data_IF_339767568707
#
_entry.id   IF_339767568707
#
_cell.length_a   1.000
_cell.length_b   1.000
_cell.length_c   1.000
_cell.angle_alpha   90.00
_cell.angle_beta   90.00
_cell.angle_gamma   90.00
#
_symmetry.space_group_name_H-M   'P 1'
#
loop_
_entity.id
_entity.type
_entity.pdbx_description
1 polymer ?
#
# COMPACT_ATOMS: atom_id res chain seq x y z
N UNK A 1 -5.38 7.63 -16.46
CA UNK A 1 -4.27 8.21 -17.07
C UNK A 1 -3.83 7.26 -16.27
N UNK A 2 -2.11 7.31 -16.66
CA UNK A 2 -1.11 5.99 -16.15
C UNK A 2 -0.66 6.51 -14.94
N UNK A 3 -0.84 5.73 -14.00
CA UNK A 3 -0.20 5.64 -12.53
C UNK A 3 1.45 6.05 -12.48
N UNK A 4 1.50 6.79 -11.56
CA UNK A 4 3.23 6.68 -11.34
C UNK A 4 4.05 5.46 -11.31
N UNK A 5 4.66 5.28 -11.41
CA UNK A 5 5.59 3.86 -11.03
C UNK A 5 6.37 3.66 -10.02
N UNK A 6 6.78 2.84 -9.44
CA UNK A 6 7.65 2.69 -8.25
C UNK A 6 8.40 1.20 -8.91
N UNK A 7 9.82 1.45 -8.83
CA UNK A 7 10.34 0.23 -9.21
C UNK A 7 11.08 -0.37 -8.08
N UNK A 8 11.66 -1.55 -8.18
CA UNK A 8 12.78 -2.46 -7.20
C UNK A 8 12.41 -1.95 -5.80
N UNK A 9 10.90 -1.88 -5.37
CA UNK A 9 10.70 -1.69 -3.53
C UNK A 9 11.25 -2.87 -2.98
N UNK A 10 12.29 -2.83 -2.12
CA UNK A 10 12.21 -3.77 -1.16
C UNK A 10 10.82 -4.87 -0.72
N UNK A 11 10.76 -6.14 -0.81
CA UNK A 11 9.49 -6.75 -0.55
C UNK A 11 9.77 -7.62 0.84
N UNK A 12 9.15 -7.13 1.86
CA UNK A 12 9.28 -7.79 3.04
C UNK A 12 9.48 -9.45 3.11
N UNK A 13 8.71 -10.03 2.04
CA UNK A 13 8.91 -11.52 1.84
C UNK A 13 10.45 -11.59 0.76
N UNK A 14 11.34 -11.36 0.68
CA UNK A 14 12.48 -11.45 0.02
C UNK A 14 12.33 -10.31 -1.37
N UNK A 15 13.43 -10.25 -1.93
CA UNK A 15 13.27 -9.80 -3.51
C UNK A 15 12.91 -8.32 -3.53
N UNK A 16 13.00 -7.96 -4.39
CA UNK A 16 11.94 -6.62 -4.96
C UNK A 16 10.98 -6.75 -5.79
N UNK A 17 9.69 -5.67 -5.25
CA UNK A 17 8.94 -5.10 -6.45
C UNK A 17 8.56 -4.17 -6.99
N UNK A 18 8.06 -4.28 -8.29
CA UNK A 18 7.90 -2.76 -8.85
C UNK A 18 6.59 -2.85 -9.36
N UNK A 19 5.75 -1.67 -9.37
CA UNK A 19 4.38 -1.64 -10.37
C UNK A 19 3.96 -2.45 -11.24
N UNK A 20 5.38 -2.64 -12.12
CA UNK A 20 5.04 -3.36 -13.70
C UNK A 20 4.41 -4.83 -12.90
N UNK A 21 5.07 -5.40 -11.90
CA UNK A 21 4.94 -7.11 -12.01
C UNK A 21 3.24 -7.18 -11.52
N UNK A 22 2.59 -6.31 -11.26
CA UNK A 22 1.31 -6.25 -10.45
C UNK A 22 0.58 -6.16 -11.50
N UNK A 23 0.80 -5.65 -12.92
CA UNK A 23 -0.43 -5.75 -14.22
C UNK A 23 -1.25 -6.81 -14.28
N UNK A 24 -2.44 -6.63 -14.51
CA UNK A 24 -3.22 -7.87 -14.87
C UNK A 24 -3.76 -7.90 -13.72
N UNK A 25 -3.93 -7.13 -12.73
CA UNK A 25 -5.41 -7.03 -11.23
C UNK A 25 -5.63 -5.65 -10.59
N UNK A 26 -6.29 -5.11 -10.50
CA UNK A 26 -6.43 -4.05 -9.45
C UNK A 26 -5.21 -3.99 -8.31
N UNK A 27 -4.77 -2.72 -8.59
CA UNK A 27 -4.10 -2.79 -7.01
C UNK A 27 -4.37 -1.90 -5.73
N UNK A 28 -4.48 -1.94 -4.25
CA UNK A 28 -5.31 -1.04 -4.06
C UNK A 28 -4.20 -1.39 -3.04
N UNK A 29 -3.17 -0.20 -2.77
CA UNK A 29 -2.18 0.73 -2.41
C UNK A 29 -2.05 1.58 -0.95
N UNK A 30 -2.16 0.98 0.03
CA UNK A 30 -2.12 1.56 1.57
C UNK A 30 -0.83 2.72 1.90
N UNK A 31 -0.21 3.51 1.73
CA UNK A 31 0.86 4.40 2.11
C UNK A 31 0.88 4.54 3.41
N UNK A 32 1.43 4.32 4.03
CA UNK A 32 1.68 3.85 5.39
C UNK A 32 3.19 4.18 6.33
N UNK A 33 3.32 4.12 7.80
CA UNK A 33 4.14 4.26 8.58
C UNK A 33 4.03 3.81 10.10
N UNK A 34 5.26 3.14 10.38
CA UNK A 34 5.02 2.52 11.76
C UNK A 34 4.83 3.12 12.98
N UNK A 35 5.01 5.03 12.49
CA UNK A 35 5.08 5.99 13.53
C UNK A 35 3.12 6.64 13.61
N UNK A 36 2.41 5.75 12.47
CA UNK A 36 1.26 6.50 11.99
C UNK A 36 0.27 6.05 13.08
N UNK A 37 -0.27 6.52 13.81
CA UNK A 37 -0.95 6.35 14.81
C UNK A 37 -2.28 5.68 13.56
N UNK A 38 -3.27 6.58 13.15
CA UNK A 38 -4.57 6.45 12.09
C UNK A 38 -4.52 5.07 11.06
N UNK A 39 -2.99 5.06 10.82
CA UNK A 39 -2.71 3.82 9.58
C UNK A 39 -2.51 2.50 10.39
N UNK A 40 -1.87 2.92 11.97
CA UNK A 40 -2.31 1.03 12.62
C UNK A 40 -3.64 1.05 12.70
N UNK A 41 -4.37 1.80 12.99
CA UNK A 41 -5.70 1.46 13.37
C UNK A 41 -6.52 1.10 12.07
N UNK A 42 -6.33 1.01 11.12
CA UNK A 42 -6.82 0.21 10.01
C UNK A 42 -6.03 -1.08 9.45
N UNK A 43 -5.14 -1.15 10.15
CA UNK A 43 -4.73 -2.62 9.74
C UNK A 43 -5.41 -3.78 10.53
N UNK A 44 -6.24 -3.99 10.75
CA UNK A 44 -7.49 -4.96 11.01
C UNK A 44 -8.21 -5.09 10.03
N UNK A 45 -8.64 -4.15 9.06
CA UNK A 45 -9.66 -3.39 8.77
C UNK A 45 -9.22 -4.13 7.29
N UNK A 46 -7.72 -3.88 7.15
CA UNK A 46 -7.03 -4.23 5.60
C UNK A 46 -6.96 -5.69 5.89
N UNK A 47 -6.76 -6.15 6.96
CA UNK A 47 -6.45 -7.63 6.94
C UNK A 47 -7.08 -8.14 6.63
N UNK A 48 -8.86 -8.21 7.01
CA UNK A 48 -9.56 -8.64 6.79
C UNK A 48 -10.27 -8.60 5.07
N UNK A 49 -9.95 -7.28 4.71
CA UNK A 49 -10.05 -7.23 3.47
C UNK A 49 -9.45 -7.94 2.50
N UNK A 50 -8.02 -8.00 2.50
CA UNK A 50 -7.17 -8.39 1.84
C UNK A 50 -7.22 -10.01 1.72
N UNK A 51 -8.27 -10.39 3.14
CA UNK A 51 -8.54 -12.23 2.98
C UNK A 51 -9.97 -12.23 2.63
N UNK A 52 -10.15 -11.43 3.00
CA UNK A 52 -11.94 -11.41 1.71
C UNK A 52 -11.53 -11.48 0.25
N UNK A 53 -10.81 -10.78 -0.25
CA UNK A 53 -10.25 -10.84 -1.74
C UNK A 53 -9.66 -11.08 -2.11
N UNK A 54 -8.96 -11.86 -1.32
CA UNK A 54 -7.51 -12.95 -1.87
C UNK A 54 -7.84 -13.56 -3.17
N UNK A 55 -9.11 -13.69 -3.53
CA UNK A 55 -9.18 -14.68 -4.87
C UNK A 55 -9.58 -14.14 -5.98
N UNK A 56 -9.70 -12.81 -5.58
CA UNK A 56 -10.48 -11.95 -6.79
C UNK A 56 -9.17 -11.01 -7.66
N UNK A 57 -9.75 -10.56 -8.32
CA UNK A 57 -8.53 -9.75 -9.61
C UNK A 57 -8.31 -8.44 -8.35
N UNK A 58 -7.72 -8.58 -7.62
CA UNK A 58 -7.06 -7.45 -6.80
C UNK A 58 -5.53 -8.08 -5.75
N UNK A 59 -4.89 -6.89 -5.81
CA UNK A 59 -3.42 -7.12 -4.69
C UNK A 59 -3.84 -6.19 -4.05
N UNK A 60 -3.41 -6.72 -2.47
CA UNK A 60 -3.26 -5.73 -1.50
C UNK A 60 -1.74 -5.28 -1.20
N UNK A 61 -1.43 -4.05 -1.47
CA UNK A 61 -0.08 -3.41 -1.10
C UNK A 61 0.16 -2.24 0.32
N UNK A 62 0.62 -2.67 0.83
CA UNK A 62 1.72 -1.78 1.78
C UNK A 62 2.36 -0.99 1.02
N UNK A 63 2.73 -0.02 1.34
CA UNK A 63 3.98 1.11 0.93
C UNK A 63 4.75 2.05 2.57
N UNK A 64 5.84 1.59 3.06
CA UNK A 64 6.25 1.98 4.32
C UNK A 64 6.97 2.66 3.74
N UNK A 65 6.81 4.53 3.97
CA UNK A 65 7.83 5.60 4.15
C UNK A 65 8.44 5.63 5.69
N UNK A 66 8.46 4.87 6.22
CA UNK A 66 9.49 4.78 7.28
C UNK A 66 10.87 5.27 6.81
N UNK A 67 11.97 5.80 7.63
CA UNK A 67 12.91 6.03 7.02
C UNK A 67 14.14 5.31 7.86
N UNK A 68 14.99 5.08 6.63
CA UNK A 68 15.82 3.88 7.24
C UNK A 68 17.21 4.58 8.16
N UNK A 69 17.11 5.92 8.15
CA UNK A 69 18.59 6.86 8.46
C UNK A 69 17.55 7.76 9.66
N UNK A 70 16.76 6.87 10.64
CA UNK A 70 15.82 7.32 12.16
C UNK A 70 16.30 6.29 13.07
N UNK A 71 16.76 6.83 14.02
CA UNK A 71 17.00 5.41 15.02
C UNK A 71 15.85 4.69 15.32
N UNK A 72 14.41 5.50 15.39
CA UNK A 72 13.30 4.66 15.70
C UNK A 72 12.19 4.95 14.54
N UNK A 73 11.37 4.10 14.30
CA UNK A 73 10.70 4.59 13.41
C UNK A 73 11.40 4.11 11.74
N UNK A 74 11.96 3.11 11.95
CA UNK A 74 13.12 2.43 10.67
C UNK A 74 12.59 1.48 10.07
N UNK A 75 13.71 0.68 8.99
CA UNK A 75 13.48 -0.60 8.27
C UNK A 75 12.87 -1.50 9.09
N UNK A 76 13.76 -1.52 10.74
CA UNK A 76 13.40 -2.36 11.36
C UNK A 76 12.42 -2.59 11.98
N UNK A 77 11.86 -1.22 12.69
CA UNK A 77 10.34 -1.40 13.05
C UNK A 77 9.63 -1.92 12.26
N UNK A 78 9.69 -1.48 10.83
CA UNK A 78 9.03 -2.10 10.11
C UNK A 78 8.33 -3.49 9.88
N UNK A 79 9.50 -3.96 9.90
CA UNK A 79 9.89 -5.67 9.45
C UNK A 79 9.32 -5.92 11.04
N UNK A 80 9.55 -5.65 12.51
CA UNK A 80 8.83 -6.17 13.68
C UNK A 80 7.18 -6.03 13.97
N UNK A 81 7.23 -4.67 12.96
CA UNK A 81 5.30 -4.74 12.77
C UNK A 81 4.37 -5.72 12.14
N UNK A 82 5.11 -5.73 10.95
CA UNK A 82 4.74 -6.59 10.18
C UNK A 82 4.62 -8.05 10.72
N UNK A 83 5.97 -8.12 11.45
CA UNK A 83 5.86 -9.69 12.30
C UNK A 83 5.03 -9.86 13.25
N UNK A 84 5.06 -8.81 14.04
CA UNK A 84 3.59 -8.53 15.41
C UNK A 84 2.29 -8.67 15.01
N UNK A 85 2.02 -7.91 14.15
CA UNK A 85 0.62 -7.52 13.69
C UNK A 85 0.20 -8.25 12.61
N UNK A 86 1.06 -9.39 11.89
CA UNK A 86 0.76 -10.41 10.70
C UNK A 86 0.08 -9.29 9.69
N UNK A 87 0.61 -8.43 9.56
CA UNK A 87 -0.14 -7.92 8.62
C UNK A 87 0.11 -8.79 7.53
N UNK A 88 -1.07 -8.76 6.48
CA UNK A 88 -1.17 -9.76 5.23
C UNK A 88 -0.67 -8.20 3.99
N UNK A 89 -1.21 -8.94 2.79
CA UNK A 89 -0.57 -8.62 1.68
C UNK A 89 0.74 -8.50 0.96
N UNK A 90 1.18 -7.47 0.48
CA UNK A 90 2.36 -7.33 -0.22
C UNK A 90 2.64 -5.96 0.83
N UNK A 91 3.72 -6.25 1.15
CA UNK A 91 4.52 -5.13 2.19
C UNK A 91 5.94 -4.71 1.49
N UNK A 92 6.05 -3.64 1.38
CA UNK A 92 6.78 -2.89 0.51
C UNK A 92 7.54 -1.88 1.24
N UNK A 93 9.02 -1.38 1.15
CA UNK A 93 9.28 -0.41 1.68
C UNK A 93 10.29 0.34 0.39
N UNK A 94 9.81 1.93 0.73
CA UNK A 94 9.70 3.11 -0.29
C UNK A 94 11.19 3.50 -0.18
N UNK A 95 12.01 3.84 -0.86
CA UNK A 95 13.44 3.78 -1.21
C UNK A 95 13.93 4.91 -0.13
N UNK A 96 13.41 5.98 -0.09
CA UNK A 96 13.64 7.67 0.25
C UNK A 96 12.61 8.17 1.26
N UNK A 97 11.81 7.44 1.87
CA UNK A 97 10.13 7.89 2.89
C UNK A 97 9.61 9.27 1.98
N UNK A 98 9.48 10.30 2.79
CA UNK A 98 8.31 11.30 1.90
C UNK A 98 8.82 11.82 1.08
N UNK A 99 10.22 11.25 0.45
CA UNK A 99 11.23 11.92 -0.66
C UNK A 99 11.30 10.95 -1.89
N UNK A 100 10.64 9.77 -1.84
CA UNK A 100 10.81 8.67 -2.68
C UNK A 100 9.66 9.27 -3.78
N UNK A 101 10.48 8.50 -4.81
CA UNK A 101 9.64 9.17 -6.36
C UNK A 101 8.30 8.95 -6.42
N UNK A 102 7.74 7.64 -6.40
CA UNK A 102 6.36 7.56 -6.37
C UNK A 102 5.09 8.68 -5.35
N UNK A 103 6.27 8.90 -4.10
CA UNK A 103 5.30 9.56 -3.03
C UNK A 103 5.62 11.06 -3.53
N UNK A 104 6.45 11.16 -4.27
CA UNK A 104 5.97 12.64 -4.93
C UNK A 104 5.30 12.84 -5.89
N UNK A 105 5.19 11.90 -7.04
CA UNK A 105 4.55 12.28 -8.05
C UNK A 105 3.35 11.89 -7.49
N UNK A 106 2.45 11.22 -6.68
CA UNK A 106 1.22 11.76 -6.38
C UNK A 106 1.03 12.81 -5.27
N UNK A 107 1.85 13.39 -5.05
CA UNK A 107 1.80 14.34 -4.22
C UNK A 107 1.15 14.33 -2.44
N UNK A 108 2.08 12.74 -2.40
CA UNK A 108 1.37 13.01 -0.78
C UNK A 108 2.43 13.35 0.26
N UNK A 109 1.71 13.87 1.07
CA UNK A 109 2.18 15.51 2.09
C UNK A 109 1.77 14.61 3.62
N UNK A 110 0.56 14.05 3.43
CA UNK A 110 0.20 13.12 4.72
C UNK A 110 -0.31 12.01 4.89
N UNK A 111 -0.40 10.92 5.47
CA UNK A 111 -0.56 9.38 5.72
C UNK A 111 -2.08 9.50 6.53
N UNK A 112 -2.77 8.49 6.37
CA UNK A 112 -2.82 7.29 5.79
C UNK A 112 -3.08 7.77 4.60
N UNK A 113 -2.56 7.22 3.10
CA UNK A 113 -3.05 7.64 1.83
C UNK A 113 -3.43 6.16 1.34
N UNK A 114 -4.37 5.74 1.10
CA UNK A 114 -4.86 5.20 0.04
C UNK A 114 -5.06 5.28 -1.70
N UNK A 115 -4.49 4.57 -2.81
CA UNK A 115 -4.50 4.29 -4.13
C UNK A 115 -5.35 3.02 -4.63
N UNK A 116 -6.46 3.49 -6.12
CA UNK A 116 -6.33 2.31 -6.54
C UNK A 116 -6.01 2.22 -8.06
N UNK A 117 -5.15 1.07 -8.33
CA UNK A 117 -5.15 1.41 -9.76
C UNK A 117 -5.61 0.15 -10.44
N UNK A 118 -5.59 0.42 -12.00
CA UNK A 118 -6.97 -1.05 -12.51
C UNK A 118 -5.66 -1.71 -13.70
N UNK A 119 -6.41 -2.79 -13.78
CA UNK A 119 -5.06 -4.03 -14.39
C UNK A 119 -4.11 -3.82 -15.53
N UNK A 120 -4.31 -2.06 -16.05
CA UNK A 120 -3.86 -1.60 -16.90
C UNK A 120 -2.50 -0.81 -16.52
N UNK A 121 -2.81 -0.32 -15.38
CA UNK A 121 -1.81 0.32 -14.56
C UNK A 121 -2.19 1.86 -14.96
N UNK A 122 -3.62 1.91 -14.95
CA UNK A 122 -4.68 3.61 -15.07
C UNK A 122 -4.83 3.82 -13.56
N UNK A 123 -4.72 5.11 -13.13
CA UNK A 123 -5.43 5.44 -12.02
C UNK A 123 -7.37 5.47 -11.73
N UNK A 124 -7.59 4.15 -11.14
CA UNK A 124 -8.61 4.68 -10.65
C UNK A 124 -9.33 5.75 -9.70
N UNK A 125 -8.08 5.69 -8.57
CA UNK A 125 -8.20 7.18 -8.07
C UNK A 125 -7.27 7.07 -6.61
N UNK A 126 -6.79 8.05 -7.21
CA UNK A 126 -5.59 9.06 -6.01
C UNK A 126 -5.61 8.97 -4.51
N UNK A 127 -7.23 9.18 -4.49
CA UNK A 127 -7.92 9.24 -2.77
C UNK A 127 -8.71 8.17 -2.77
N UNK A 128 -8.37 6.49 -2.60
CA UNK A 128 -9.30 6.02 -2.20
C UNK A 128 -10.19 5.96 -1.21
N UNK A 129 -11.00 5.14 -0.67
CA UNK A 129 -11.33 5.52 1.14
C UNK A 129 -10.19 4.27 1.33
N UNK A 130 -10.38 4.63 2.76
CA UNK A 130 -9.69 3.62 4.21
C UNK A 130 -10.51 2.14 4.09
N UNK A 131 -9.65 1.20 4.38
CA UNK A 131 -10.04 0.09 4.62
C UNK A 131 -11.45 0.04 5.26
N UNK A 132 -11.56 0.26 6.13
CA UNK A 132 -12.78 0.65 7.34
C UNK A 132 -13.67 1.63 6.68
N UNK A 133 -13.70 2.08 5.75
CA UNK A 133 -14.76 2.75 5.28
C UNK A 133 -15.55 2.06 4.25
N UNK A 134 -16.99 1.72 4.47
CA UNK A 134 -18.03 0.55 3.74
C UNK A 134 -17.83 1.13 2.70
N UNK A 135 -17.87 2.34 1.84
CA UNK A 135 -17.82 2.82 0.11
C UNK A 135 -17.12 2.29 -0.74
N UNK A 136 -15.27 1.94 0.29
CA UNK A 136 -14.49 1.36 -0.44
C UNK A 136 -15.05 -0.08 -0.55
N UNK A 137 -15.95 -1.23 -0.13
CA UNK A 137 -16.95 -2.44 -0.76
C UNK A 137 -17.20 -1.74 -1.94
N UNK A 138 -18.24 -0.78 -2.04
CA UNK A 138 -19.05 -0.47 -2.40
C UNK A 138 -18.24 0.23 -4.01
N UNK A 139 -17.01 1.18 -3.81
CA UNK A 139 -16.32 0.92 -5.04
C UNK A 139 -15.56 -0.26 -5.51
N UNK A 140 -15.46 -1.42 -4.90
CA UNK A 140 -14.65 -2.60 -5.46
C UNK A 140 -16.39 -3.57 -6.43
N UNK A 141 -17.05 -3.19 -5.45
CA UNK A 141 -18.41 -3.75 -6.25
C UNK A 141 -18.65 -3.02 -7.32
N UNK A 142 -18.37 -1.82 -8.09
CA UNK A 142 -18.42 -1.20 -9.18
C UNK A 142 -17.19 -1.36 -10.47
N UNK A 143 -16.69 -2.41 -10.03
CA UNK A 143 -15.63 -2.61 -10.81
C UNK A 143 -15.08 -4.37 -11.11
N UNK A 144 -14.04 -4.35 -11.99
CA UNK A 144 -14.17 -6.29 -12.30
C UNK A 144 -13.29 -6.25 -11.29
N UNK A 145 -13.20 -7.08 -10.33
CA UNK A 145 -12.27 -7.24 -8.85
C UNK A 145 -12.99 -8.90 -8.79
#
# INVERSE_FOLDING_TARGET
MKSPEFTDYENFNGGTTSLSDLKGKYVYIDVWATWCGPCIREIPDFKNLENKYKDKNIHFIGISIDDRMRPVYNYERWREMIIKRKIGGIQLFAEAAWNSKFTKAYGIDSIPRYILIDPEGNIVTGNAPRPSDPTLIDLFNSLDI
#
